data_IF_543335250092
#
_entry.id   IF_543335250092
#
_cell.length_a   1.000
_cell.length_b   1.000
_cell.length_c   1.000
_cell.angle_alpha   90.00
_cell.angle_beta   90.00
_cell.angle_gamma   90.00
#
_symmetry.space_group_name_H-M   'P 1'
#
loop_
_entity.id
_entity.type
_entity.pdbx_description
1 polymer ?
#
# COMPACT_ATOMS: atom_id res chain seq x y z
N UNK A 1 24.35 -37.24 36.83
CA UNK A 1 22.93 -37.03 36.87
C UNK A 1 23.03 -35.66 36.39
N UNK A 2 22.88 -34.88 35.16
CA UNK A 2 22.21 -33.53 34.67
C UNK A 2 22.00 -33.48 33.59
N UNK A 3 21.17 -34.82 32.45
CA UNK A 3 20.24 -34.28 31.68
C UNK A 3 19.18 -33.32 31.52
N UNK A 4 19.12 -32.19 30.84
CA UNK A 4 18.03 -31.48 30.84
C UNK A 4 18.22 -30.39 29.59
N UNK A 5 17.59 -31.25 28.29
CA UNK A 5 16.95 -30.80 27.99
C UNK A 5 16.53 -29.17 26.68
N UNK A 6 17.83 -29.33 25.69
CA UNK A 6 17.50 -27.76 25.32
C UNK A 6 16.29 -27.70 24.57
N UNK A 7 15.68 -26.80 24.96
CA UNK A 7 14.27 -26.16 24.25
C UNK A 7 14.37 -26.31 22.49
N UNK A 8 13.11 -26.78 22.11
CA UNK A 8 13.13 -26.51 20.19
C UNK A 8 12.84 -25.29 20.50
N UNK A 9 13.49 -24.29 19.84
CA UNK A 9 12.43 -23.25 18.87
C UNK A 9 12.47 -23.44 17.78
N UNK A 10 11.06 -22.78 17.61
CA UNK A 10 10.35 -22.95 16.38
C UNK A 10 10.27 -21.75 15.63
N UNK A 11 11.41 -21.41 14.87
CA UNK A 11 10.89 -20.49 13.89
C UNK A 11 9.93 -20.59 12.97
N UNK A 12 8.99 -19.67 13.44
CA UNK A 12 7.86 -19.60 12.22
C UNK A 12 8.52 -18.60 10.99
N UNK A 13 8.82 -19.19 9.90
CA UNK A 13 9.33 -18.79 8.67
C UNK A 13 8.14 -18.10 8.04
N UNK A 14 7.77 -16.68 8.19
CA UNK A 14 7.14 -15.92 7.50
C UNK A 14 7.83 -15.67 6.31
N UNK A 15 6.92 -16.51 5.32
CA UNK A 15 7.45 -15.99 3.71
C UNK A 15 6.79 -14.74 3.52
N UNK A 16 7.55 -13.47 3.20
CA UNK A 16 7.15 -12.84 2.78
C UNK A 16 7.25 -13.02 0.92
N UNK A 17 6.00 -13.45 0.58
CA UNK A 17 6.01 -13.44 -0.67
C UNK A 17 6.19 -12.16 -1.53
N UNK A 18 7.51 -11.67 -1.91
CA UNK A 18 7.54 -10.16 -2.31
C UNK A 18 6.71 -10.33 -4.18
N UNK A 19 5.63 -10.09 -4.02
CA UNK A 19 4.85 -9.75 -5.21
C UNK A 19 5.63 -8.63 -5.80
N UNK A 20 5.93 -9.02 -7.01
CA UNK A 20 6.37 -7.98 -8.11
C UNK A 20 5.79 -6.53 -8.03
N UNK A 21 5.96 -5.39 -7.98
CA UNK A 21 5.06 -4.32 -7.76
C UNK A 21 4.79 -4.14 -9.10
N UNK A 22 3.62 -4.68 -9.90
CA UNK A 22 2.71 -4.55 -10.86
C UNK A 22 1.99 -2.64 -10.36
N UNK A 23 2.65 -1.94 -11.37
CA UNK A 23 2.44 -0.67 -11.40
C UNK A 23 0.76 -0.80 -11.83
N UNK A 24 -0.17 -0.97 -10.55
CA UNK A 24 -1.32 -1.01 -10.96
C UNK A 24 -1.73 0.41 -10.23
N UNK A 25 -2.64 1.18 -10.90
CA UNK A 25 -3.27 2.45 -10.68
C UNK A 25 -4.24 1.82 -9.72
N UNK A 26 -3.50 1.83 -8.26
CA UNK A 26 -4.89 2.09 -7.34
C UNK A 26 -5.77 3.22 -6.91
N UNK A 27 -7.17 2.92 -6.79
CA UNK A 27 -7.74 4.33 -6.56
C UNK A 27 -7.74 5.27 -5.66
N UNK A 28 -7.11 4.83 -4.33
CA UNK A 28 -6.79 5.63 -3.27
C UNK A 28 -5.43 5.69 -2.61
N UNK A 29 -4.90 6.46 -2.19
CA UNK A 29 -3.72 7.06 -1.35
C UNK A 29 -3.52 7.37 -0.43
N UNK A 30 -2.84 6.79 0.52
CA UNK A 30 -2.35 7.27 1.99
C UNK A 30 -1.27 8.26 1.42
N UNK A 31 -1.78 9.67 2.36
CA UNK A 31 -1.08 10.67 2.88
C UNK A 31 -0.46 11.08 3.66
N UNK A 32 0.84 11.56 3.91
CA UNK A 32 1.34 11.98 5.21
C UNK A 32 2.23 13.40 5.57
N UNK A 33 1.87 14.01 6.41
CA UNK A 33 2.72 14.95 7.15
C UNK A 33 4.37 14.54 6.69
N UNK A 34 4.65 15.40 5.08
CA UNK A 34 6.46 14.70 5.07
C UNK A 34 6.43 13.46 4.35
N UNK A 35 5.34 12.96 3.29
CA UNK A 35 5.22 11.97 3.02
C UNK A 35 4.98 12.83 1.22
N UNK A 36 5.64 12.95 0.18
CA UNK A 36 5.41 13.50 -1.36
C UNK A 36 4.24 13.09 -1.59
N UNK A 37 3.77 14.26 -2.34
CA UNK A 37 2.04 13.99 -3.38
C UNK A 37 2.15 13.09 -4.45
N UNK A 38 1.45 12.13 -4.50
CA UNK A 38 -0.16 11.82 -3.56
C UNK A 38 0.27 10.53 -2.28
N UNK A 39 1.61 10.28 -2.38
CA UNK A 39 1.50 9.43 -1.38
C UNK A 39 1.51 8.08 -1.51
N UNK A 40 1.54 7.06 -0.53
CA UNK A 40 1.30 5.37 -1.02
C UNK A 40 -0.11 4.85 -1.64
N UNK A 41 -0.61 4.75 -3.04
CA UNK A 41 -1.42 4.67 -3.71
C UNK A 41 -1.51 3.28 -4.05
N UNK A 42 -1.70 2.23 -2.68
CA UNK A 42 -1.38 0.53 -3.03
C UNK A 42 -2.72 0.06 -2.39
N UNK A 43 -4.23 1.06 -2.30
CA UNK A 43 -5.68 0.80 -1.68
C UNK A 43 -6.84 0.68 -2.72
N UNK A 44 -7.20 -0.45 -2.70
CA UNK A 44 -8.62 -0.67 -3.61
C UNK A 44 -9.99 0.17 -3.31
N UNK A 45 -10.01 0.27 -1.82
CA UNK A 45 -10.95 1.08 -1.38
C UNK A 45 -10.29 2.49 -0.52
N UNK A 46 -11.61 3.30 0.13
CA UNK A 46 -11.32 4.13 0.95
C UNK A 46 -11.20 3.36 2.28
N UNK A 47 -12.11 2.96 2.78
CA UNK A 47 -11.71 1.48 3.96
C UNK A 47 -10.82 0.99 4.57
N UNK A 48 -10.46 0.47 3.30
CA UNK A 48 -8.76 -0.29 3.34
C UNK A 48 -7.77 0.82 3.68
N UNK A 49 -7.80 2.04 3.18
CA UNK A 49 -6.82 2.62 3.03
C UNK A 49 -7.02 3.27 4.69
N UNK A 50 -7.90 3.60 5.04
CA UNK A 50 -8.43 4.26 6.67
C UNK A 50 -7.96 3.20 7.91
N UNK A 51 -8.17 1.57 7.10
CA UNK A 51 -7.68 1.18 8.28
C UNK A 51 -5.99 1.03 8.14
N UNK A 52 -5.36 1.03 7.49
CA UNK A 52 -4.05 1.67 7.27
C UNK A 52 -3.67 2.81 7.80
N UNK A 53 -4.44 3.69 7.63
CA UNK A 53 -3.70 5.25 8.27
C UNK A 53 -4.42 5.35 10.05
N UNK A 54 -5.08 4.53 10.60
CA UNK A 54 -5.35 4.19 11.67
C UNK A 54 -4.48 4.16 12.68
N UNK A 55 -3.96 5.53 13.37
CA UNK A 55 -2.72 5.23 14.56
C UNK A 55 -1.54 5.91 13.64
N UNK A 56 -1.94 6.56 12.34
CA UNK A 56 -0.75 7.07 12.22
C UNK A 56 -1.25 8.53 11.83
N UNK A 57 -0.15 9.46 11.47
CA UNK A 57 -0.30 10.75 11.37
C UNK A 57 -0.71 10.77 9.43
N UNK A 58 -1.56 9.78 8.98
CA UNK A 58 -1.88 9.88 7.83
C UNK A 58 -2.98 10.00 7.13
N UNK A 59 -3.53 10.43 6.19
CA UNK A 59 -4.90 10.60 5.38
C UNK A 59 -4.97 9.80 4.54
N UNK A 60 -6.52 9.65 3.87
CA UNK A 60 -6.72 9.23 2.72
C UNK A 60 -7.17 9.77 0.90
N UNK A 61 -6.74 10.06 0.42
CA UNK A 61 -6.92 10.74 -1.10
C UNK A 61 -7.00 9.85 -2.00
N UNK A 62 -8.14 10.37 -2.68
CA UNK A 62 -8.67 9.63 -4.03
C UNK A 62 -7.03 9.84 -5.13
N UNK A 63 -6.73 8.80 -5.79
CA UNK A 63 -5.66 9.04 -6.78
C UNK A 63 -5.62 9.65 -8.14
N UNK A 64 -4.92 10.59 -7.95
CA UNK A 64 -5.08 11.66 -9.49
C UNK A 64 -4.71 11.32 -10.78
N UNK A 65 -3.78 10.44 -10.62
CA UNK A 65 -3.57 9.04 -11.65
C UNK A 65 -5.08 8.82 -12.52
N UNK A 66 -5.99 8.05 -11.35
CA UNK A 66 -7.18 7.76 -11.33
C UNK A 66 -8.05 8.76 -12.17
N UNK A 67 -7.93 9.35 -11.15
CA UNK A 67 -9.09 11.24 -11.31
C UNK A 67 -8.92 11.64 -12.41
N UNK A 68 -7.77 11.92 -12.76
CA UNK A 68 -7.18 12.65 -14.05
C UNK A 68 -7.06 11.92 -15.31
N UNK A 69 -6.30 10.68 -14.99
CA UNK A 69 -6.51 9.69 -16.41
C UNK A 69 -6.86 9.54 -17.79
N UNK A 70 -8.17 9.91 -17.36
CA UNK A 70 -9.32 9.74 -18.61
C UNK A 70 -9.39 10.91 -19.27
N UNK A 71 -8.89 11.90 -18.61
CA UNK A 71 -9.25 13.32 -19.48
C UNK A 71 -7.67 13.14 -20.16
N UNK A 72 -6.75 12.86 -19.64
CA UNK A 72 -5.81 12.86 -20.53
C UNK A 72 -6.13 11.80 -21.90
N UNK A 73 -6.34 10.47 -21.74
CA UNK A 73 -6.99 9.90 -22.60
C UNK A 73 -7.67 10.46 -24.11
N UNK A 74 -9.00 10.84 -23.82
CA UNK A 74 -10.19 12.02 -24.28
C UNK A 74 -9.32 12.82 -24.70
N UNK A 75 -8.01 14.08 -24.42
CA UNK A 75 -7.22 14.91 -25.40
C UNK A 75 -6.65 14.16 -26.31
N UNK A 76 -6.30 13.00 -26.14
CA UNK A 76 -5.10 12.46 -27.37
C UNK A 76 -5.57 11.65 -28.02
N UNK A 77 -7.05 11.47 -28.16
CA UNK A 77 -7.70 10.75 -29.02
C UNK A 77 -8.31 12.12 -30.31
N UNK A 78 -8.60 13.50 -29.83
CA UNK A 78 -8.93 14.20 -30.23
C UNK A 78 -7.84 15.44 -31.01
N UNK A 79 -6.94 14.35 -31.42
CA UNK A 79 -5.78 15.10 -32.55
C UNK A 79 -5.15 13.55 -32.80
#
# INVERSE_FOLDING_TARGET
>A
MRNLIMGLIVIAAASVATAAAQARDYPYCLTSRGYGYPGECSYTSYRQCMASASGRLADCIVNPRVAFGEQRRSHRRRW
#
